data_IF_328631265032
#
_entry.id   IF_328631265032
#
_cell.length_a   1.000
_cell.length_b   1.000
_cell.length_c   1.000
_cell.angle_alpha   90.00
_cell.angle_beta   90.00
_cell.angle_gamma   90.00
#
_symmetry.space_group_name_H-M   'P 1'
#
loop_
_entity.id
_entity.type
_entity.pdbx_description
1 polymer ?
#
# COMPACT_ATOMS: atom_id res chain seq x y z
N UNK A 1 17.33 -13.96 -3.56
CA UNK A 1 17.64 -12.84 -3.09
C UNK A 1 16.00 -12.50 -2.54
N UNK A 2 15.59 -12.36 -1.45
CA UNK A 2 14.03 -12.18 -0.86
C UNK A 2 14.08 -11.72 0.20
N UNK A 3 14.12 -10.27 0.65
CA UNK A 3 13.57 -9.68 1.85
C UNK A 3 12.38 -9.08 2.66
N UNK A 4 11.39 -9.11 1.33
CA UNK A 4 9.82 -9.00 1.96
C UNK A 4 8.62 -9.60 0.97
N UNK A 5 7.65 -10.43 1.65
CA UNK A 5 6.21 -11.16 1.00
C UNK A 5 5.61 -9.82 0.88
N UNK A 6 4.77 -9.58 0.28
CA UNK A 6 3.48 -8.30 0.28
C UNK A 6 2.20 -8.97 -0.31
N UNK A 7 1.37 -9.12 0.84
CA UNK A 7 0.03 -10.17 0.69
C UNK A 7 -1.19 -8.59 0.12
N UNK A 8 -1.40 -8.82 -0.96
CA UNK A 8 -1.99 -7.80 -1.49
C UNK A 8 -3.84 -8.21 -0.45
N UNK A 9 -5.10 -7.63 -1.12
CA UNK A 9 -6.27 -7.59 -0.40
C UNK A 9 -6.77 -9.32 0.02
N UNK A 10 -6.42 -10.56 -0.70
CA UNK A 10 -7.08 -11.94 -0.38
C UNK A 10 -6.56 -11.76 1.12
N UNK A 11 -5.79 -11.35 2.04
CA UNK A 11 -5.53 -11.62 3.45
C UNK A 11 -7.03 -11.04 4.49
N UNK A 12 -7.71 -10.90 3.77
CA UNK A 12 -8.65 -10.04 4.50
C UNK A 12 -9.92 -10.71 3.76
N UNK A 13 -11.39 -10.27 4.03
CA UNK A 13 -12.34 -10.67 3.80
C UNK A 13 -13.22 -9.50 2.94
N UNK A 14 -13.19 -8.75 4.20
CA UNK A 14 -13.81 -7.65 3.57
C UNK A 14 -12.83 -6.48 3.89
N UNK A 15 -12.55 -5.38 2.64
CA UNK A 15 -11.50 -4.10 3.26
C UNK A 15 -12.35 -3.57 4.63
N UNK A 16 -11.55 -3.55 5.04
CA UNK A 16 -11.76 -2.92 6.74
C UNK A 16 -12.28 -3.57 7.48
N UNK A 17 -11.68 -5.10 7.24
CA UNK A 17 -11.93 -5.75 8.30
C UNK A 17 -10.93 -5.93 9.35
N UNK A 18 -9.80 -5.57 9.00
CA UNK A 18 -8.31 -5.67 9.50
C UNK A 18 -8.49 -6.87 10.53
N UNK A 19 -8.43 -8.37 9.99
CA UNK A 19 -9.00 -9.36 10.36
C UNK A 19 -8.16 -10.65 9.43
N UNK A 20 -7.61 -11.51 9.48
CA UNK A 20 -6.94 -12.50 8.77
C UNK A 20 -8.20 -13.14 8.17
N UNK A 21 -8.59 -13.74 6.98
CA UNK A 21 -9.21 -14.67 6.42
C UNK A 21 -8.70 -15.73 6.39
N UNK A 22 -9.37 -16.78 7.90
CA UNK A 22 -8.95 -17.66 8.33
C UNK A 22 -9.05 -19.25 6.87
N UNK A 23 -9.76 -18.63 6.43
CA UNK A 23 -10.12 -19.53 5.23
C UNK A 23 -9.02 -20.01 4.53
N UNK A 24 -8.23 -18.75 3.75
CA UNK A 24 -7.29 -19.13 3.19
C UNK A 24 -6.08 -19.04 3.69
N UNK A 25 -5.78 -17.93 4.88
CA UNK A 25 -4.68 -17.80 5.99
C UNK A 25 -4.54 -18.74 7.13
N UNK A 26 -4.80 -20.08 7.26
CA UNK A 26 -5.08 -20.90 8.30
C UNK A 26 -4.59 -20.47 10.00
N UNK A 27 -3.15 -20.30 9.35
CA UNK A 27 -2.58 -20.21 10.73
C UNK A 27 -1.04 -18.95 10.02
N UNK A 28 -1.67 -17.53 10.09
CA UNK A 28 -0.94 -16.68 9.53
C UNK A 28 0.27 -16.05 10.76
N UNK A 29 0.02 -16.25 11.97
CA UNK A 29 1.48 -16.32 13.26
C UNK A 29 2.60 -16.61 12.63
N UNK A 30 1.70 -18.57 12.54
CA UNK A 30 3.35 -19.36 12.45
C UNK A 30 3.67 -19.25 10.92
N UNK A 31 2.67 -18.34 9.89
CA UNK A 31 3.42 -18.21 8.26
C UNK A 31 4.40 -16.70 8.75
N UNK A 32 4.33 -16.23 9.25
CA UNK A 32 4.96 -14.78 9.41
C UNK A 32 6.55 -15.53 9.92
N UNK A 33 6.11 -16.39 11.33
CA UNK A 33 7.23 -16.49 12.31
C UNK A 33 8.05 -17.49 11.00
N UNK A 34 7.63 -18.21 10.32
CA UNK A 34 8.39 -19.26 9.41
C UNK A 34 9.18 -18.51 8.46
N UNK A 35 8.47 -17.44 7.81
CA UNK A 35 8.96 -16.49 6.95
C UNK A 35 10.18 -15.35 7.16
N UNK A 36 9.98 -15.27 8.30
CA UNK A 36 10.83 -14.41 9.29
C UNK A 36 12.22 -15.01 9.83
N UNK A 37 12.11 -16.48 9.99
CA UNK A 37 12.99 -17.48 10.15
C UNK A 37 14.31 -17.80 9.01
N UNK A 38 13.30 -17.26 7.86
CA UNK A 38 14.40 -17.55 6.40
C UNK A 38 14.63 -16.47 6.09
N UNK A 39 14.44 -14.75 6.95
CA UNK A 39 14.81 -13.51 6.70
C UNK A 39 13.91 -12.70 5.90
N UNK A 40 12.49 -13.03 6.01
CA UNK A 40 11.71 -12.69 4.96
C UNK A 40 10.71 -12.32 5.54
N UNK A 41 10.44 -10.87 5.71
CA UNK A 41 9.21 -9.62 6.19
C UNK A 41 8.21 -9.88 5.54
N UNK A 42 6.68 -10.17 6.35
CA UNK A 42 5.39 -9.92 5.90
C UNK A 42 5.06 -8.54 5.86
N UNK A 43 4.34 -8.15 5.00
CA UNK A 43 3.95 -6.81 4.58
C UNK A 43 2.82 -6.70 3.77
N UNK A 44 1.47 -6.02 4.67
CA UNK A 44 -0.10 -6.24 4.20
C UNK A 44 -0.30 -4.84 3.87
N UNK A 45 -1.14 -5.27 2.75
CA UNK A 45 -1.96 -3.79 2.33
C UNK A 45 -3.41 -3.38 3.15
N UNK A 46 -3.25 -2.33 3.27
CA UNK A 46 -4.45 -1.84 4.14
C UNK A 46 -5.01 -0.16 3.00
N UNK A 47 -6.35 -0.09 3.18
CA UNK A 47 -7.35 0.59 2.59
C UNK A 47 -7.85 2.26 3.13
N UNK A 48 -8.04 2.94 3.08
CA UNK A 48 -8.52 3.78 3.64
C UNK A 48 -10.31 4.10 4.05
N UNK A 49 -11.23 3.06 3.41
CA UNK A 49 -12.36 2.56 3.18
C UNK A 49 -12.85 1.31 4.05
N UNK A 50 -13.81 1.39 4.60
CA UNK A 50 -14.58 0.38 5.46
C UNK A 50 -15.75 -0.17 4.87
N UNK A 51 -15.94 -1.37 4.63
CA UNK A 51 -16.77 -1.68 3.70
C UNK A 51 -18.01 -1.69 5.02
N UNK A 52 -19.30 -1.59 3.96
CA UNK A 52 -20.85 -1.61 4.93
C UNK A 52 -20.48 -3.16 5.71
N UNK A 53 -20.38 -4.29 5.41
CA UNK A 53 -20.41 -5.39 6.14
C UNK A 53 -19.08 -5.83 6.71
N UNK A 54 -18.10 -5.02 6.89
CA UNK A 54 -16.96 -4.94 7.73
C UNK A 54 -17.54 -4.82 9.53
N UNK A 55 -16.74 -5.86 9.98
CA UNK A 55 -16.68 -6.13 11.74
C UNK A 55 -16.55 -4.91 12.37
N UNK A 56 -15.81 -3.97 11.74
CA UNK A 56 -15.79 -2.74 12.29
C UNK A 56 -16.78 -1.25 11.56
N UNK A 57 -17.36 -1.76 11.10
CA UNK A 57 -18.34 -0.84 10.12
C UNK A 57 -18.99 0.26 11.21
N UNK A 58 -19.88 -0.69 11.87
CA UNK A 58 -20.82 -0.16 12.88
C UNK A 58 -20.59 0.86 14.13
N UNK A 59 -19.11 0.36 14.61
CA UNK A 59 -18.36 0.51 15.64
C UNK A 59 -18.16 2.26 15.10
N UNK A 60 -17.36 2.24 14.15
CA UNK A 60 -16.71 3.55 12.92
C UNK A 60 -18.17 4.22 13.39
N UNK A 61 -18.95 4.02 12.59
CA UNK A 61 -20.07 4.67 12.09
C UNK A 61 -20.72 5.44 13.26
N UNK A 62 -21.15 4.56 14.41
CA UNK A 62 -21.40 4.89 15.84
C UNK A 62 -20.78 6.44 16.10
N UNK A 63 -19.42 6.74 16.56
CA UNK A 63 -18.15 6.77 16.54
C UNK A 63 -18.20 8.34 16.13
N UNK A 64 -18.70 8.20 14.99
CA UNK A 64 -18.21 8.90 13.81
C UNK A 64 -16.96 9.41 12.99
N UNK A 65 -16.36 8.04 12.93
CA UNK A 65 -15.07 7.88 12.26
C UNK A 65 -14.34 8.58 10.77
N UNK A 66 -16.39 8.41 10.33
CA UNK A 66 -16.18 8.64 8.76
C UNK A 66 -16.53 9.68 8.14
N UNK A 67 -16.42 10.33 6.62
CA UNK A 67 -16.50 11.44 6.23
C UNK A 67 -17.90 11.67 6.35
N UNK A 68 -18.57 12.28 6.58
CA UNK A 68 -19.79 12.97 6.88
C UNK A 68 -20.86 13.33 5.70
N UNK A 69 -22.18 12.78 5.83
CA UNK A 69 -23.13 14.10 4.70
C UNK A 69 -22.85 15.54 5.75
N UNK A 70 -23.21 16.05 4.81
CA UNK A 70 -23.54 17.60 5.45
C UNK A 70 -24.79 17.81 6.51
N UNK A 71 -25.08 16.43 6.52
CA UNK A 71 -26.45 16.33 7.74
C UNK A 71 -25.99 15.71 8.84
N UNK A 72 -24.68 15.34 9.20
CA UNK A 72 -23.46 14.87 9.97
C UNK A 72 -24.02 13.37 10.65
N UNK A 73 -24.69 12.55 9.44
CA UNK A 73 -24.88 11.23 9.16
C UNK A 73 -23.54 10.77 8.44
N UNK A 74 -23.10 9.10 8.78
CA UNK A 74 -21.71 8.68 8.54
C UNK A 74 -22.32 9.17 6.49
N UNK A 75 -21.15 9.30 5.60
CA UNK A 75 -21.51 9.36 4.21
C UNK A 75 -21.09 8.09 3.38
N UNK A 76 -21.92 7.35 3.19
CA UNK A 76 -21.65 6.21 2.50
C UNK A 76 -21.54 6.37 1.50
N UNK A 77 -20.72 5.08 0.70
CA UNK A 77 -20.27 5.32 -0.80
C UNK A 77 -20.91 3.97 -1.54
N UNK A 78 -22.33 3.93 -1.75
CA UNK A 78 -22.92 3.02 -2.36
C UNK A 78 -22.29 2.27 -3.33
N UNK A 79 -21.74 2.92 -4.48
CA UNK A 79 -21.46 2.68 -5.74
C UNK A 79 -19.60 2.43 -5.83
N UNK A 80 -18.94 2.40 -4.80
CA UNK A 80 -17.75 2.14 -5.23
C UNK A 80 -16.99 0.58 -5.14
N UNK A 81 -16.41 0.56 -5.88
CA UNK A 81 -15.89 -0.44 -7.13
C UNK A 81 -16.20 -2.12 -6.21
N UNK A 82 -15.46 -1.80 -4.73
CA UNK A 82 -14.72 -3.13 -4.19
C UNK A 82 -16.40 -3.44 -3.52
N UNK A 83 -17.31 -2.27 -3.57
CA UNK A 83 -18.61 -2.66 -3.61
C UNK A 83 -19.26 -0.92 -2.19
N UNK A 84 -20.18 -1.35 -1.15
CA UNK A 84 -20.66 -0.57 -0.61
C UNK A 84 -19.75 -0.10 0.83
N UNK A 85 -19.17 1.32 0.61
CA UNK A 85 -18.39 1.63 1.82
C UNK A 85 -18.72 2.88 2.70
N UNK A 86 -17.33 3.18 3.66
CA UNK A 86 -17.40 4.70 4.38
C UNK A 86 -16.07 4.63 4.23
N UNK A 87 -15.54 6.66 3.92
CA UNK A 87 -13.93 6.56 3.94
C UNK A 87 -14.08 7.01 5.40
N UNK A 88 -12.75 6.59 6.15
CA UNK A 88 -12.37 7.17 7.34
C UNK A 88 -12.48 8.65 7.25
N UNK A 89 -12.12 9.25 8.43
CA UNK A 89 -12.04 10.85 8.75
C UNK A 89 -10.56 11.05 9.08
N UNK A 90 -9.60 11.15 8.23
CA UNK A 90 -8.12 11.22 9.36
C UNK A 90 -7.86 12.66 9.59
N UNK A 91 -9.24 13.45 9.32
CA UNK A 91 -8.50 15.12 9.78
C UNK A 91 -9.19 14.54 11.54
N UNK A 92 -10.18 13.42 11.80
CA UNK A 92 -10.26 13.34 13.49
C UNK A 92 -9.00 12.82 13.65
N UNK A 93 -9.05 13.36 15.15
CA UNK A 93 -7.98 12.63 16.04
C UNK A 93 -8.49 11.01 16.59
N UNK A 94 -9.78 11.21 16.71
CA UNK A 94 -10.13 9.86 17.52
C UNK A 94 -10.30 9.02 16.13
N UNK A 95 -10.76 9.39 15.68
CA UNK A 95 -10.52 8.23 14.15
C UNK A 95 -9.22 7.88 13.67
N UNK A 96 -8.16 8.48 13.98
CA UNK A 96 -6.71 8.25 13.66
C UNK A 96 -6.32 7.02 14.98
N UNK A 97 -6.53 7.76 16.59
CA UNK A 97 -6.50 7.04 17.10
C UNK A 97 -7.50 5.56 17.16
N UNK A 98 -8.31 5.66 16.68
CA UNK A 98 -8.71 4.38 16.38
C UNK A 98 -8.40 3.66 15.51
N UNK A 99 -8.14 3.81 14.13
CA UNK A 99 -7.51 3.61 13.12
C UNK A 99 -6.32 2.93 13.54
N UNK A 100 -5.00 3.35 14.24
CA UNK A 100 -4.22 2.97 14.70
C UNK A 100 -4.53 1.53 15.78
N UNK A 101 -5.05 1.56 16.35
CA UNK A 101 -5.59 0.46 17.14
C UNK A 101 -5.77 -0.69 15.99
N UNK A 102 -6.60 -0.73 15.37
CA UNK A 102 -6.49 -1.92 14.06
C UNK A 102 -5.19 -2.52 13.88
N UNK A 103 -4.16 -1.63 13.56
CA UNK A 103 -2.74 -2.05 12.93
C UNK A 103 -1.97 -2.71 14.04
N UNK A 104 -2.29 -2.30 15.88
CA UNK A 104 -1.23 -3.08 16.74
C UNK A 104 -1.70 -4.27 16.91
N UNK A 105 -2.34 -5.30 16.72
CA UNK A 105 -2.52 -6.60 16.93
C UNK A 105 -1.25 -7.05 15.58
N UNK A 106 -0.90 -6.82 14.59
CA UNK A 106 -0.45 -7.32 13.48
C UNK A 106 0.64 -7.17 13.51
N UNK A 107 1.28 -5.61 13.85
CA UNK A 107 2.69 -5.41 14.59
C UNK A 107 3.17 -6.17 15.95
N UNK A 108 2.40 -6.44 16.64
CA UNK A 108 2.24 -7.41 17.52
C UNK A 108 2.58 -9.13 17.12
N UNK A 109 1.73 -9.03 16.44
CA UNK A 109 1.87 -10.77 15.26
C UNK A 109 3.44 -10.22 14.11
N UNK A 110 3.64 -9.85 13.97
CA UNK A 110 5.55 -9.27 13.74
C UNK A 110 5.31 -9.19 12.21
N UNK A 111 3.95 -8.60 11.67
CA UNK A 111 3.97 -7.89 10.35
C UNK A 111 5.19 -6.72 10.32
N UNK A 112 5.68 -6.75 9.22
CA UNK A 112 7.23 -6.32 9.02
C UNK A 112 7.25 -4.45 8.82
N UNK A 113 5.88 -3.98 8.06
CA UNK A 113 5.09 -3.27 7.41
C UNK A 113 3.84 -2.65 6.89
N UNK A 114 3.74 -1.65 5.95
CA UNK A 114 2.30 -1.34 5.61
C UNK A 114 2.28 -1.21 4.18
N UNK A 115 1.53 -1.70 3.41
CA UNK A 115 1.07 -0.95 2.00
C UNK A 115 -0.15 -0.26 2.34
N UNK A 116 -0.28 0.71 2.00
CA UNK A 116 -1.02 1.81 2.13
C UNK A 116 -1.82 2.45 0.23
N UNK A 117 -2.90 1.87 0.15
CA UNK A 117 -3.31 2.12 -0.95
C UNK A 117 -5.03 2.83 -1.40
N UNK A 118 -4.82 2.96 -2.52
CA UNK A 118 -6.29 3.78 -2.95
C UNK A 118 -6.32 5.16 -1.55
N UNK A 119 -4.67 5.80 -1.66
CA UNK A 119 -5.21 6.94 -0.39
C UNK A 119 -4.97 7.92 -0.72
N UNK A 120 -5.48 8.34 -2.31
CA UNK A 120 -5.61 10.04 -2.99
C UNK A 120 -7.10 10.84 -2.17
N UNK A 121 -7.75 10.09 -1.12
CA UNK A 121 -8.52 9.11 -1.25
C UNK A 121 -9.25 8.89 -3.09
N UNK A 122 -9.51 7.69 -3.84
CA UNK A 122 -9.69 7.47 -5.02
C UNK A 122 -11.20 7.35 -5.18
N UNK A 123 -12.04 7.48 -4.40
CA UNK A 123 -13.27 7.54 -4.21
C UNK A 123 -13.80 9.22 -3.05
N UNK A 124 -13.95 10.38 -3.39
CA UNK A 124 -13.61 11.12 -2.08
C UNK A 124 -14.89 12.10 -2.92
N UNK A 125 -16.17 11.71 -2.58
CA UNK A 125 -17.51 13.24 -3.53
C UNK A 125 -17.37 14.63 -2.49
N UNK A 126 -17.22 15.72 -3.38
CA UNK A 126 -17.17 16.91 -3.00
C UNK A 126 -18.09 17.65 -1.77
N UNK A 127 -19.31 16.51 -2.18
CA UNK A 127 -20.19 17.43 -0.51
C UNK A 127 -19.79 16.67 1.00
N UNK A 128 -18.94 15.54 0.72
CA UNK A 128 -18.13 14.86 2.27
C UNK A 128 -17.84 15.69 2.88
N UNK A 129 -17.94 15.83 4.17
CA UNK A 129 -17.85 16.57 5.43
C UNK A 129 -16.97 16.04 6.54
N UNK A 130 -15.21 16.19 6.60
CA UNK A 130 -14.64 15.86 7.44
C UNK A 130 -14.35 16.63 8.70
N UNK A 131 -13.86 16.46 10.23
CA UNK A 131 -13.76 17.37 10.54
C UNK A 131 -12.79 18.57 10.68
N UNK A 132 -12.14 18.60 9.52
CA UNK A 132 -10.75 20.14 8.94
C UNK A 132 -11.99 20.43 8.00
N UNK A 133 -13.15 20.01 7.33
CA UNK A 133 -13.88 20.56 6.55
C UNK A 133 -14.56 19.94 5.33
N UNK A 134 -14.99 20.09 4.40
CA UNK A 134 -15.23 19.67 3.09
C UNK A 134 -14.02 18.95 2.11
N UNK A 135 -14.66 17.90 1.97
CA UNK A 135 -13.56 16.91 1.16
C UNK A 135 -12.61 17.99 0.02
N UNK A 136 -12.91 18.75 -0.88
CA UNK A 136 -12.14 19.72 -1.32
C UNK A 136 -10.82 20.43 -0.81
N UNK A 137 -11.02 21.11 1.06
CA UNK A 137 -9.89 21.08 1.59
C UNK A 137 -8.80 20.18 1.64
N UNK A 138 -9.65 19.22 2.28
CA UNK A 138 -8.57 18.30 2.58
C UNK A 138 -8.15 16.88 2.19
N UNK A 139 -8.56 17.02 0.61
CA UNK A 139 -8.41 15.70 -0.41
C UNK A 139 -7.24 15.15 -0.34
N UNK A 140 -5.79 16.13 -0.54
CA UNK A 140 -4.58 16.27 -0.92
C UNK A 140 -4.30 15.49 0.62
N UNK A 141 -4.48 16.20 1.62
CA UNK A 141 -3.86 15.92 2.78
C UNK A 141 -3.96 14.70 3.71
N UNK A 142 -5.32 13.99 3.35
CA UNK A 142 -5.82 13.00 3.69
C UNK A 142 -4.52 11.61 4.17
N UNK A 143 -3.73 11.45 2.92
CA UNK A 143 -3.17 10.75 3.17
C UNK A 143 -1.59 10.75 3.75
N UNK A 144 -1.13 12.22 4.41
CA UNK A 144 -0.46 12.96 4.70
C UNK A 144 -0.88 12.25 6.49
N UNK A 145 -1.83 12.26 6.83
CA UNK A 145 -2.34 12.05 7.99
C UNK A 145 -2.22 10.96 8.56
N UNK A 146 -2.59 10.13 7.59
CA UNK A 146 -2.69 8.21 7.17
C UNK A 146 -0.74 8.04 7.63
N UNK A 147 -0.29 8.78 6.82
CA UNK A 147 1.40 8.66 7.14
C UNK A 147 1.92 8.47 8.52
N UNK A 148 1.29 9.96 8.52
CA UNK A 148 1.78 10.78 10.05
C UNK A 148 1.07 9.61 11.01
N UNK A 149 -0.07 8.94 11.14
CA UNK A 149 -0.63 7.84 12.08
C UNK A 149 0.58 6.72 12.19
N UNK A 150 0.66 6.45 11.16
CA UNK A 150 1.77 4.85 11.09
C UNK A 150 3.06 5.30 11.31
N UNK A 151 3.40 6.48 11.39
CA UNK A 151 5.08 6.55 11.28
C UNK A 151 5.12 6.91 13.07
N UNK A 152 4.14 8.31 13.59
CA UNK A 152 4.05 8.26 15.17
C UNK A 152 4.02 7.12 16.41
N UNK A 153 2.78 6.41 15.49
CA UNK A 153 2.61 5.08 16.66
C UNK A 153 3.93 4.27 16.32
N UNK A 154 4.71 3.81 15.51
CA UNK A 154 5.81 3.16 15.09
C UNK A 154 7.02 3.90 16.20
N UNK A 155 6.88 5.08 16.77
CA UNK A 155 8.12 5.64 17.75
C UNK A 155 7.88 4.85 18.89
N UNK A 156 7.32 4.35 19.26
CA UNK A 156 6.88 3.50 20.31
C UNK A 156 8.00 1.69 20.30
N UNK A 157 8.35 2.12 19.06
CA UNK A 157 9.01 0.42 18.43
C UNK A 157 10.39 0.67 18.39
N UNK A 158 11.37 1.13 19.17
CA UNK A 158 12.60 1.97 19.07
C UNK A 158 13.55 1.57 18.03
N UNK A 159 13.43 -0.11 18.05
CA UNK A 159 14.39 -1.47 17.55
C UNK A 159 13.79 -1.09 16.10
N UNK A 160 12.58 -1.12 15.14
CA UNK A 160 11.76 -1.00 14.21
C UNK A 160 11.99 0.68 13.38
N UNK A 161 11.92 0.14 12.40
CA UNK A 161 12.15 1.19 11.19
C UNK A 161 10.44 0.99 10.47
N UNK A 162 9.53 1.92 10.12
CA UNK A 162 8.22 1.43 9.82
C UNK A 162 8.71 1.92 8.31
N UNK A 163 8.62 0.38 7.41
CA UNK A 163 8.21 0.04 6.17
C UNK A 163 6.81 1.24 5.35
N UNK A 164 6.29 1.55 4.66
CA UNK A 164 4.90 2.54 4.77
C UNK A 164 5.14 2.59 2.80
N UNK A 165 5.03 1.49 2.21
CA UNK A 165 4.67 1.65 0.67
C UNK A 165 3.26 2.51 0.26
N UNK A 166 3.37 3.44 -0.24
CA UNK A 166 2.06 4.47 -0.24
C UNK A 166 1.66 5.14 -1.82
N UNK A 167 0.24 5.19 -2.13
CA UNK A 167 0.15 5.80 -3.48
C UNK A 167 0.26 7.01 -3.99
N UNK A 168 -0.56 7.49 -2.69
CA UNK A 168 -0.32 9.30 -2.76
C UNK A 168 0.55 10.02 -1.68
N UNK A 169 0.30 11.05 -1.67
CA UNK A 169 1.06 12.04 -0.48
C UNK A 169 0.96 13.58 -1.05
N UNK A 170 1.23 13.97 0.19
CA UNK A 170 1.50 15.79 0.11
C UNK A 170 2.77 16.01 0.33
N UNK A 171 3.33 17.29 -0.09
CA UNK A 171 4.39 17.96 0.38
C UNK A 171 5.06 17.93 1.96
N UNK A 172 6.07 16.99 2.07
CA UNK A 172 6.53 16.43 3.44
C UNK A 172 6.12 15.08 3.81
N UNK A 173 5.31 14.38 2.90
CA UNK A 173 5.16 12.77 3.60
C UNK A 173 6.37 12.08 3.73
N UNK A 174 7.71 12.49 3.10
CA UNK A 174 8.46 11.88 3.34
C UNK A 174 9.50 11.86 4.70
N UNK A 175 8.98 12.54 5.48
CA UNK A 175 8.91 12.89 6.77
C UNK A 175 8.74 11.26 7.51
N UNK A 176 7.73 11.05 7.23
CA UNK A 176 6.98 10.05 7.72
C UNK A 176 6.44 8.93 7.16
N UNK A 177 7.94 8.52 6.50
CA UNK A 177 8.36 7.12 6.02
C UNK A 177 7.77 7.15 4.80
N UNK A 178 7.38 7.93 3.97
CA UNK A 178 6.41 7.42 2.89
C UNK A 178 7.60 6.73 1.94
N UNK A 179 7.43 5.52 1.28
CA UNK A 179 7.88 5.31 -0.31
C UNK A 179 6.56 4.90 -1.22
N UNK A 180 6.76 5.99 -2.08
CA UNK A 180 5.54 5.93 -3.14
C UNK A 180 6.06 5.03 -4.36
N UNK A 181 4.85 4.74 -4.98
CA UNK A 181 5.24 4.17 -6.20
C UNK A 181 4.38 4.85 -7.41
N UNK A 182 4.73 4.65 -8.87
CA UNK A 182 4.11 4.85 -9.56
C UNK A 182 2.15 4.87 -10.23
N UNK A 183 1.69 4.10 -9.29
CA UNK A 183 0.12 3.15 -9.02
C UNK A 183 -0.05 2.06 -10.60
N UNK A 184 -0.85 2.23 -11.06
CA UNK A 184 -1.63 1.05 -11.52
C UNK A 184 -0.80 1.03 -13.35
N UNK A 185 0.74 1.09 -13.55
CA UNK A 185 0.86 1.27 -14.97
C UNK A 185 0.65 0.25 -15.50
N UNK A 186 0.39 0.70 -17.13
CA UNK A 186 0.29 -0.50 -17.87
C UNK A 186 1.53 -1.18 -18.32
N UNK A 187 1.16 -2.72 -18.71
CA UNK A 187 2.06 -3.61 -18.87
C UNK A 187 2.81 -3.28 -20.69
N UNK A 188 3.36 -2.39 -21.07
CA UNK A 188 3.93 -2.09 -22.44
C UNK A 188 5.23 -1.41 -22.25
N UNK A 189 5.79 -1.26 -22.85
CA UNK A 189 7.45 -0.03 -23.06
C UNK A 189 6.98 1.08 -22.87
N UNK A 190 5.59 2.17 -23.44
CA UNK A 190 5.36 2.98 -23.23
C UNK A 190 5.19 3.61 -21.88
N UNK A 191 4.53 2.77 -20.56
CA UNK A 191 4.32 2.27 -19.72
C UNK A 191 5.94 2.38 -18.58
N UNK A 192 6.76 1.68 -18.95
CA UNK A 192 8.31 1.66 -18.97
C UNK A 192 9.00 2.94 -18.97
N UNK A 193 8.92 3.58 -20.39
CA UNK A 193 9.67 4.29 -20.68
C UNK A 193 9.83 5.59 -19.59
N UNK A 194 8.37 6.12 -19.16
CA UNK A 194 8.22 7.17 -18.57
C UNK A 194 8.21 7.30 -16.83
N UNK A 195 8.73 5.89 -16.24
CA UNK A 195 9.08 5.39 -15.43
C UNK A 195 10.43 6.50 -15.14
N UNK A 196 11.41 6.29 -15.34
CA UNK A 196 12.20 7.22 -15.41
C UNK A 196 12.11 8.75 -15.18
N UNK A 197 10.87 9.41 -15.36
CA UNK A 197 10.85 10.79 -15.73
C UNK A 197 10.45 11.07 -14.17
N UNK A 198 9.08 9.84 -14.05
CA UNK A 198 8.00 9.86 -12.38
C UNK A 198 9.34 9.90 -11.63
N UNK A 199 10.31 9.07 -11.67
CA UNK A 199 11.13 8.56 -10.45
C UNK A 199 11.32 10.30 -10.10
N UNK A 200 12.15 10.68 -11.10
CA UNK A 200 12.94 11.96 -10.95
C UNK A 200 12.42 13.16 -10.52
N UNK A 201 11.22 13.38 -11.09
CA UNK A 201 10.22 14.44 -10.40
C UNK A 201 9.74 14.18 -9.43
N UNK A 202 9.48 12.83 -8.53
CA UNK A 202 9.31 12.55 -7.08
C UNK A 202 10.37 13.08 -6.54
N UNK A 203 11.62 12.37 -7.05
CA UNK A 203 12.31 12.95 -6.22
C UNK A 203 13.30 14.12 -6.19
N UNK A 204 12.81 14.91 -6.81
CA UNK A 204 13.04 16.38 -6.87
C UNK A 204 12.14 17.20 -5.80
N UNK A 205 11.04 16.58 -5.86
CA UNK A 205 9.92 16.85 -5.13
C UNK A 205 9.97 16.55 -3.78
N UNK A 206 11.13 15.98 -3.26
CA UNK A 206 11.37 15.66 -1.80
C UNK A 206 10.89 13.96 -1.42
N UNK A 207 10.40 13.04 -2.41
CA UNK A 207 9.78 12.05 -2.27
C UNK A 207 11.05 10.79 -2.99
N UNK A 208 12.02 10.65 -2.54
CA UNK A 208 13.11 10.14 -2.96
C UNK A 208 13.57 8.62 -2.87
N UNK A 209 11.45 7.96 -2.43
CA UNK A 209 11.78 6.35 -2.44
C UNK A 209 10.82 5.91 -3.38
N UNK A 210 10.80 7.06 -4.47
CA UNK A 210 9.89 6.31 -5.74
C UNK A 210 10.22 5.17 -6.25
N UNK A 211 9.26 4.55 -7.14
CA UNK A 211 9.17 3.48 -7.63
C UNK A 211 8.32 2.71 -8.24
N UNK A 212 8.24 2.03 -9.02
CA UNK A 212 7.48 1.02 -9.92
C UNK A 212 7.17 -0.36 -10.17
N UNK A 213 5.86 -0.56 -10.20
CA UNK A 213 5.45 -1.94 -10.43
C UNK A 213 6.51 -2.58 -11.45
N UNK A 214 7.68 -3.36 -11.22
CA UNK A 214 8.41 -4.25 -12.44
C UNK A 214 7.38 -5.20 -12.95
N UNK A 215 7.58 -5.02 -14.57
CA UNK A 215 6.89 -5.64 -15.41
C UNK A 215 5.40 -5.35 -15.54
N UNK A 216 4.98 -4.37 -15.17
CA UNK A 216 4.02 -3.28 -14.98
C UNK A 216 2.79 -3.95 -14.56
N UNK A 217 1.68 -3.44 -14.14
CA UNK A 217 0.66 -4.14 -13.32
C UNK A 217 -0.95 -4.18 -14.05
N UNK A 218 -1.01 -3.02 -15.44
CA UNK A 218 -2.06 -3.55 -15.67
C UNK A 218 -2.24 -3.66 -17.69
N UNK A 219 -3.36 -4.65 -18.25
CA UNK A 219 -3.33 -4.89 -19.59
C UNK A 219 -2.57 -6.33 -19.27
N UNK A 220 -2.75 -6.93 -21.35
CA UNK A 220 -2.14 -8.23 -21.38
C UNK A 220 -0.99 -8.46 -20.56
N UNK A 221 -0.79 -9.78 -20.90
CA UNK A 221 0.25 -10.66 -19.88
C UNK A 221 1.92 -10.21 -20.50
N UNK A 222 2.36 -9.80 -19.33
CA UNK A 222 3.51 -8.67 -19.86
C UNK A 222 4.76 -9.68 -20.35
N UNK A 223 5.27 -9.04 -21.88
CA UNK A 223 6.23 -10.00 -22.54
C UNK A 223 7.54 -10.53 -22.00
N UNK A 224 8.32 -11.50 -21.73
CA UNK A 224 9.81 -11.87 -21.12
C UNK A 224 10.58 -10.80 -21.24
N UNK A 225 10.51 -10.06 -22.74
CA UNK A 225 11.77 -8.86 -22.73
C UNK A 225 11.18 -7.89 -21.76
N UNK A 226 9.80 -7.23 -22.22
CA UNK A 226 9.26 -5.78 -21.08
C UNK A 226 9.64 -6.50 -19.66
N UNK A 227 9.54 -7.53 -19.33
CA UNK A 227 9.93 -7.57 -17.92
C UNK A 227 11.26 -7.82 -17.29
N UNK A 228 12.40 -8.37 -18.18
CA UNK A 228 13.81 -7.87 -17.99
C UNK A 228 14.21 -6.80 -18.25
N UNK A 229 13.68 -6.09 -19.21
CA UNK A 229 14.23 -4.36 -19.20
C UNK A 229 13.86 -3.75 -18.13
N UNK A 230 12.55 -3.90 -17.33
CA UNK A 230 11.90 -3.32 -15.93
C UNK A 230 12.65 -3.67 -14.99
N UNK A 231 13.06 -5.25 -15.09
CA UNK A 231 13.72 -6.08 -13.60
C UNK A 231 15.05 -4.75 -13.60
N UNK A 232 15.91 -4.92 -15.28
CA UNK A 232 16.69 -4.26 -15.13
C UNK A 232 16.95 -2.80 -14.88
N UNK A 233 16.03 -2.07 -14.82
CA UNK A 233 15.81 -0.72 -14.27
C UNK A 233 15.57 -0.51 -13.27
N UNK A 234 14.66 -1.78 -12.44
CA UNK A 234 14.10 -1.31 -11.29
C UNK A 234 15.16 -2.21 -9.97
N UNK A 235 16.16 -2.74 -10.70
CA UNK A 235 17.13 -3.07 -9.40
C UNK A 235 18.04 -1.62 -9.18
N UNK A 236 18.24 -1.16 -9.64
CA UNK A 236 18.60 0.83 -9.34
C UNK A 236 17.73 1.71 -9.35
N UNK A 237 16.31 1.10 -8.95
CA UNK A 237 15.72 2.24 -8.29
C UNK A 237 15.73 1.91 -7.06
N UNK A 238 14.55 2.87 -6.35
CA UNK A 238 15.34 2.73 -4.79
C UNK A 238 14.36 1.69 -3.89
N UNK A 239 13.04 0.85 -4.31
CA UNK A 239 12.56 -0.63 -4.30
C UNK A 239 12.78 -1.44 -5.37
N UNK A 240 13.02 -2.06 -5.59
CA UNK A 240 12.73 -3.55 -6.19
C UNK A 240 11.63 -4.31 -6.44
N UNK A 241 10.51 -4.42 -6.05
CA UNK A 241 9.35 -5.21 -6.57
C UNK A 241 8.55 -5.03 -7.92
N UNK A 242 8.84 -6.35 -7.67
CA UNK A 242 7.47 -6.63 -9.21
C UNK A 242 6.05 -6.92 -8.52
N UNK A 243 5.56 -6.45 -8.93
CA UNK A 243 3.85 -6.50 -8.86
C UNK A 243 2.59 -6.48 -10.06
N UNK A 244 1.84 -6.96 -9.64
CA UNK A 244 1.32 -7.18 -10.89
C UNK A 244 -0.50 -7.56 -10.41
N UNK A 245 -1.74 -7.04 -11.48
CA UNK A 245 -2.90 -7.66 -11.90
C UNK A 245 -2.76 -8.80 -11.88
N UNK A 246 -3.17 -10.38 -11.41
CA UNK A 246 -3.44 -11.62 -11.89
C UNK A 246 -2.54 -11.81 -12.63
N UNK A 247 -1.43 -11.66 -12.77
CA UNK A 247 0.09 -12.54 -13.86
C UNK A 247 0.50 -12.72 -12.33
N UNK A 248 1.28 -13.75 -12.39
CA UNK A 248 2.46 -13.55 -11.50
C UNK A 248 3.71 -13.35 -12.25
N UNK A 249 4.18 -12.35 -11.72
CA UNK A 249 5.70 -11.71 -12.08
C UNK A 249 6.44 -11.77 -10.99
N UNK A 250 6.98 -12.41 -10.06
CA UNK A 250 8.35 -13.14 -9.90
C UNK A 250 8.88 -13.65 -11.10
N UNK A 251 10.05 -13.58 -10.59
CA UNK A 251 11.68 -13.98 -11.67
C UNK A 251 10.86 -15.62 -12.37
N UNK A 252 10.82 -16.56 -11.54
CA UNK A 252 10.47 -17.90 -11.97
C UNK A 252 8.90 -18.02 -12.64
N UNK A 253 8.05 -16.91 -12.56
CA UNK A 253 6.91 -16.77 -13.46
C UNK A 253 7.50 -16.82 -15.20
N UNK A 254 8.75 -16.67 -15.28
CA UNK A 254 8.80 -16.31 -16.77
C UNK A 254 10.02 -17.45 -17.55
N UNK A 255 10.39 -17.23 -18.28
CA UNK A 255 11.50 -18.51 -19.27
C UNK A 255 12.56 -18.54 -18.42
N UNK A 256 13.70 -19.70 -18.19
CA UNK A 256 14.46 -19.88 -17.32
C UNK A 256 15.57 -18.67 -18.15
N UNK A 257 15.61 -18.37 -19.09
CA UNK A 257 16.70 -17.15 -19.33
C UNK A 257 16.83 -15.95 -19.13
N UNK A 258 15.33 -15.28 -18.83
CA UNK A 258 14.67 -14.20 -18.27
C UNK A 258 14.89 -14.57 -16.29
N UNK A 259 14.35 -15.65 -15.93
CA UNK A 259 14.83 -15.91 -14.61
C UNK A 259 16.20 -16.07 -14.34
N UNK A 260 17.27 -16.37 -14.97
CA UNK A 260 18.32 -16.48 -14.72
C UNK A 260 19.31 -14.77 -14.73
N UNK A 261 18.74 -14.01 -15.38
CA UNK A 261 18.79 -12.50 -16.25
C UNK A 261 18.10 -11.77 -15.05
N UNK A 262 16.96 -12.54 -13.87
CA UNK A 262 16.53 -11.19 -13.00
C UNK A 262 17.52 -11.51 -12.05
N UNK A 263 17.40 -12.77 -11.58
CA UNK A 263 18.51 -13.37 -10.47
C UNK A 263 19.84 -12.58 -10.47
N UNK A 264 20.58 -12.34 -11.85
CA UNK A 264 21.90 -12.07 -11.84
C UNK A 264 21.63 -10.84 -11.42
N UNK A 265 20.94 -9.83 -12.03
CA UNK A 265 20.41 -8.48 -11.44
C UNK A 265 20.06 -8.00 -10.22
N UNK A 266 19.12 -8.84 -9.65
CA UNK A 266 18.81 -9.11 -8.07
C UNK A 266 20.17 -9.22 -7.14
N UNK A 267 21.15 -10.45 -7.20
CA UNK A 267 22.61 -10.51 -6.93
C UNK A 267 23.30 -9.35 -7.29
N UNK A 268 22.83 -8.62 -8.05
CA UNK A 268 24.09 -7.35 -7.98
C UNK A 268 23.34 -6.34 -7.11
N UNK A 269 21.95 -6.01 -7.11
CA UNK A 269 21.63 -5.26 -6.13
C UNK A 269 21.92 -5.13 -4.65
N UNK A 270 22.09 -6.50 -4.51
CA UNK A 270 22.61 -7.37 -3.09
C UNK A 270 24.02 -6.66 -3.00
N UNK A 271 24.72 -7.21 -3.82
CA UNK A 271 26.57 -6.39 -3.71
C UNK A 271 27.04 -4.92 -3.66
N UNK A 272 25.82 -4.17 -3.70
CA UNK A 272 25.54 -2.87 -3.33
C UNK A 272 26.04 -2.13 -2.00
N UNK A 273 25.35 -2.99 -1.78
CA UNK A 273 24.83 -2.50 -0.22
C UNK A 273 25.73 -3.94 0.62
#
# INVERSE_FOLDING_TARGET
PLDALILDLFWFTNMGDFQWNYGRFPNPSQMIDDLLNQGVRTILITEPYVRTNSINYSSASNNGYFGQTPGGQTYDLPNFWFGPAALMDFTDSLAQSWWWRLYEPFVSQGVGGWWTDLCEPELHPDDMVHDWGEARRVHNIMNLLWNKILHENYEQYPDRRLFNLTRSGYAGSQRYGAITWSGDVSRTFSGLAVQPILLQSMALSGMPFQNSDIGGFAGPPTTPELYARWMQFGVFCPVTRPHSSFQSVEPWAFTPEVEDMAVKFIKLRESLF
#
